data_IF_342635009826
#
_entry.id   IF_342635009826
#
_cell.length_a   1.000
_cell.length_b   1.000
_cell.length_c   1.000
_cell.angle_alpha   90.00
_cell.angle_beta   90.00
_cell.angle_gamma   90.00
#
_symmetry.space_group_name_H-M   'P 1'
#
loop_
_entity.id
_entity.type
_entity.pdbx_description
1 polymer ?
#
# COMPACT_ATOMS: atom_id res chain seq x y z
N UNK A 1 0.58 -6.72 7.36
CA UNK A 1 0.91 -7.98 6.23
C UNK A 1 1.53 -9.08 7.35
N UNK A 2 1.04 -10.13 7.24
CA UNK A 2 1.55 -11.35 7.77
C UNK A 2 2.57 -12.50 6.97
N UNK A 3 3.92 -12.84 8.25
CA UNK A 3 4.90 -12.89 7.68
C UNK A 3 3.85 -14.98 7.29
N UNK A 4 4.66 -15.19 6.22
CA UNK A 4 4.27 -16.63 5.96
C UNK A 4 5.49 -17.76 6.14
N UNK A 5 5.50 -17.54 7.43
CA UNK A 5 6.55 -18.85 7.75
C UNK A 5 5.61 -20.39 7.62
N UNK A 6 5.96 -21.27 7.80
CA UNK A 6 5.51 -22.59 7.71
C UNK A 6 5.52 -23.67 9.53
N UNK A 7 6.01 -22.61 10.44
CA UNK A 7 5.67 -22.87 11.65
C UNK A 7 5.18 -21.68 12.14
N UNK A 8 4.80 -20.46 12.22
CA UNK A 8 4.08 -19.84 12.72
C UNK A 8 3.93 -18.55 11.52
N UNK A 9 2.32 -18.02 12.02
CA UNK A 9 1.97 -16.83 11.20
C UNK A 9 2.06 -15.53 12.24
N UNK A 10 2.59 -14.72 11.75
CA UNK A 10 3.06 -13.49 12.99
C UNK A 10 2.46 -12.66 12.11
N UNK A 11 1.95 -11.58 13.06
CA UNK A 11 1.59 -10.32 12.27
C UNK A 11 2.64 -9.42 12.17
N UNK A 12 3.65 -8.82 10.93
CA UNK A 12 4.21 -7.64 11.22
C UNK A 12 4.19 -6.36 10.95
N UNK A 13 4.45 -5.29 12.01
CA UNK A 13 3.94 -3.53 11.65
C UNK A 13 5.05 -3.04 10.78
N UNK A 14 4.68 -2.75 9.67
CA UNK A 14 5.38 -1.35 8.70
C UNK A 14 4.92 -0.43 8.80
N UNK A 15 6.06 0.64 9.40
CA UNK A 15 5.89 1.75 8.99
C UNK A 15 6.82 2.28 8.70
N UNK A 16 6.68 3.85 8.35
CA UNK A 16 8.13 4.54 7.55
C UNK A 16 8.64 5.08 8.90
N UNK A 17 10.23 5.57 8.86
CA UNK A 17 10.65 6.14 9.88
C UNK A 17 10.07 8.20 10.10
N UNK A 18 9.79 8.15 11.08
CA UNK A 18 9.80 9.72 11.41
C UNK A 18 8.34 9.79 10.90
N UNK A 19 7.76 8.80 10.35
CA UNK A 19 6.49 9.29 9.52
C UNK A 19 5.04 8.30 10.54
N UNK A 20 4.33 9.31 11.07
CA UNK A 20 3.18 8.87 11.27
C UNK A 20 2.02 8.20 10.47
N UNK A 21 1.74 8.42 9.45
CA UNK A 21 1.36 7.52 8.45
C UNK A 21 1.92 7.88 6.66
N UNK A 22 1.45 7.22 6.03
CA UNK A 22 1.95 7.31 4.82
C UNK A 22 0.99 6.97 3.78
N UNK A 23 1.16 7.14 2.62
CA UNK A 23 -0.39 6.64 1.56
C UNK A 23 0.27 5.56 0.77
N UNK A 24 -1.30 4.56 0.36
CA UNK A 24 -0.69 3.87 -0.60
C UNK A 24 -1.29 4.16 -1.98
N UNK A 25 -0.85 4.08 -3.15
CA UNK A 25 -1.45 4.35 -4.34
C UNK A 25 -2.35 3.51 -4.69
N UNK A 26 -3.93 3.83 -4.72
CA UNK A 26 -5.08 2.86 -4.92
C UNK A 26 -5.73 3.43 -6.43
N UNK A 27 -6.10 2.92 -7.26
CA UNK A 27 -6.95 3.17 -8.45
C UNK A 27 -8.92 2.81 -7.93
N UNK A 28 -9.39 3.59 -8.57
CA UNK A 28 -11.25 3.23 -8.13
C UNK A 28 -11.73 3.56 -9.51
N UNK A 29 -12.66 2.63 -9.84
CA UNK A 29 -13.59 2.78 -10.48
C UNK A 29 -14.90 2.68 -10.61
N UNK A 30 -15.95 3.36 -11.59
CA UNK A 30 -17.42 3.17 -11.14
C UNK A 30 -17.97 1.89 -12.08
N UNK A 31 -18.65 0.62 -11.61
CA UNK A 31 -19.70 0.36 -12.27
C UNK A 31 -20.96 0.24 -12.30
N UNK A 32 -21.66 0.19 -13.77
CA UNK A 32 -23.05 0.25 -13.21
C UNK A 32 -23.46 -0.75 -14.22
N UNK A 33 -24.33 -1.12 -12.86
CA UNK A 33 -25.24 -2.46 -13.26
C UNK A 33 -26.11 -2.40 -14.32
N UNK A 34 -25.95 -2.94 -15.30
CA UNK A 34 -26.68 -2.72 -16.65
C UNK A 34 -28.41 -2.71 -16.28
N UNK A 35 -28.39 -4.18 -15.64
CA UNK A 35 -29.79 -4.39 -15.37
C UNK A 35 -30.48 -3.84 -14.49
N UNK A 36 -29.92 -2.89 -13.30
CA UNK A 36 -30.41 -2.18 -12.18
C UNK A 36 -30.38 -0.77 -12.57
N UNK A 37 -29.22 0.12 -13.17
CA UNK A 37 -28.75 1.13 -13.09
C UNK A 37 -27.91 1.66 -12.34
N UNK A 38 -27.83 0.61 -10.97
CA UNK A 38 -27.15 1.45 -10.05
C UNK A 38 -25.51 1.36 -10.56
N UNK A 39 -25.02 2.34 -9.83
CA UNK A 39 -23.25 2.85 -9.87
C UNK A 39 -23.04 2.15 -8.59
N UNK A 40 -21.96 1.53 -8.62
CA UNK A 40 -21.05 0.79 -7.58
C UNK A 40 -19.68 1.41 -7.37
N UNK A 41 -18.75 1.72 -6.95
CA UNK A 41 -17.67 2.23 -6.94
C UNK A 41 -16.79 0.96 -6.47
N UNK A 42 -15.66 0.64 -7.04
CA UNK A 42 -14.78 -0.29 -6.96
C UNK A 42 -13.47 0.13 -6.49
N UNK A 43 -12.74 -0.25 -5.71
CA UNK A 43 -11.29 0.43 -5.41
C UNK A 43 -10.20 -0.79 -5.31
N UNK A 44 -9.00 -0.52 -5.63
CA UNK A 44 -8.39 -1.27 -5.73
C UNK A 44 -6.22 -0.81 -5.10
N UNK A 45 -5.96 -1.74 -4.51
CA UNK A 45 -4.48 -0.88 -4.33
C UNK A 45 -3.87 -1.77 -5.44
N UNK A 46 -3.18 -1.09 -5.77
CA UNK A 46 -1.87 -0.93 -6.72
C UNK A 46 -0.52 -1.43 -5.98
N UNK A 47 -0.20 -3.10 -6.84
CA UNK A 47 1.28 -3.30 -6.13
C UNK A 47 2.20 -3.76 -7.10
N UNK A 48 3.13 -3.56 -6.60
CA UNK A 48 4.45 -3.88 -7.15
C UNK A 48 5.43 -4.89 -6.45
N UNK A 49 6.90 -4.98 -6.86
CA UNK A 49 7.58 -5.96 -6.42
C UNK A 49 8.16 -5.21 -4.93
N UNK A 50 8.10 -6.60 -4.10
CA UNK A 50 8.46 -6.31 -3.25
C UNK A 50 10.39 -5.68 -2.95
N UNK A 51 10.65 -4.68 -2.02
CA UNK A 51 11.28 -4.13 -1.91
C UNK A 51 12.04 -5.46 -0.97
N UNK A 52 13.62 -5.06 -0.40
CA UNK A 52 14.73 -6.04 0.31
C UNK A 52 13.94 -6.82 1.52
N UNK A 53 13.51 -5.24 2.26
CA UNK A 53 12.57 -5.61 3.62
C UNK A 53 11.05 -6.49 3.46
N UNK A 54 10.64 -6.32 2.63
CA UNK A 54 9.22 -6.64 2.58
C UNK A 54 9.44 -8.26 2.03
N UNK A 55 10.80 -8.04 0.97
CA UNK A 55 10.45 -9.62 0.31
C UNK A 55 11.32 -10.70 1.41
N UNK A 56 11.36 -10.29 2.81
CA UNK A 56 11.58 -11.37 3.77
C UNK A 56 9.79 -11.88 4.13
N UNK A 57 8.86 -11.45 3.85
CA UNK A 57 7.84 -11.92 4.02
C UNK A 57 6.35 -11.87 3.37
N UNK A 58 6.69 -11.73 1.95
CA UNK A 58 6.17 -11.23 0.91
C UNK A 58 6.24 -10.94 -0.27
N UNK A 59 5.90 -11.76 -1.63
CA UNK A 59 6.40 -11.26 -2.78
C UNK A 59 6.26 -9.73 -3.48
N UNK A 60 5.04 -9.61 -2.55
CA UNK A 60 4.59 -8.16 -3.59
C UNK A 60 3.97 -7.24 -2.60
N UNK A 61 4.39 -5.89 -2.41
CA UNK A 61 4.46 -4.93 -2.12
C UNK A 61 3.37 -3.60 -2.10
N UNK A 62 2.45 -3.03 -1.67
CA UNK A 62 1.36 -2.00 -2.24
C UNK A 62 2.29 -1.12 -2.80
N UNK A 63 2.11 -0.06 -3.60
CA UNK A 63 2.85 1.27 -4.15
C UNK A 63 2.49 2.25 -2.48
N UNK A 64 3.60 2.53 -2.13
CA UNK A 64 4.01 3.16 -1.75
C UNK A 64 4.18 5.18 -1.83
N UNK A 65 3.20 5.98 -1.40
CA UNK A 65 3.56 7.36 -1.87
C UNK A 65 4.43 7.92 -0.43
N UNK A 66 5.08 8.67 -0.70
CA UNK A 66 6.08 9.38 0.43
C UNK A 66 5.14 10.86 0.48
N UNK A 67 5.23 11.40 1.53
CA UNK A 67 4.63 12.90 1.72
C UNK A 67 5.20 13.75 1.42
N UNK A 68 4.48 14.67 0.37
CA UNK A 68 4.72 15.32 -0.94
C UNK A 68 4.71 14.65 -2.20
N UNK A 69 4.56 13.57 -2.53
CA UNK A 69 4.53 13.06 -3.46
C UNK A 69 3.14 12.04 -3.95
N UNK A 70 2.05 12.74 -3.07
CA UNK A 70 0.74 12.12 -3.74
C UNK A 70 -0.23 13.34 -4.94
N UNK A 71 0.35 14.39 -5.20
CA UNK A 71 0.44 14.65 -6.47
C UNK A 71 0.64 14.36 -7.16
N UNK A 72 1.69 14.07 -7.22
CA UNK A 72 2.08 13.16 -8.63
C UNK A 72 1.47 11.72 -9.17
N UNK A 73 0.79 10.98 -7.80
CA UNK A 73 -0.15 9.82 -8.41
C UNK A 73 -1.38 9.87 -8.64
N UNK A 74 -2.14 11.59 -7.83
CA UNK A 74 -3.55 12.06 -8.08
C UNK A 74 -3.35 12.75 -9.03
N UNK A 75 -2.63 13.35 -10.06
CA UNK A 75 -2.41 13.82 -11.27
C UNK A 75 -3.28 13.49 -12.15
N UNK A 76 -4.46 14.33 -12.62
CA UNK A 76 -5.59 13.90 -13.81
C UNK A 76 -4.95 14.17 -15.15
N UNK A 77 -4.05 15.43 -15.37
CA UNK A 77 -3.34 15.39 -16.74
C UNK A 77 -2.40 14.72 -17.20
N UNK A 78 -1.20 13.56 -16.38
CA UNK A 78 -0.52 12.96 -16.63
C UNK A 78 -1.29 11.59 -16.98
N UNK A 79 -0.40 10.85 -18.13
CA UNK A 79 -0.56 9.98 -18.75
C UNK A 79 -0.67 8.65 -17.49
N UNK A 80 -1.54 7.79 -17.38
CA UNK A 80 -1.63 6.84 -16.42
C UNK A 80 -0.38 5.92 -16.74
N UNK A 81 -0.03 5.32 -17.65
CA UNK A 81 1.11 4.40 -18.23
C UNK A 81 2.40 5.12 -17.31
N UNK A 82 2.26 6.71 -17.43
CA UNK A 82 3.75 7.43 -17.06
C UNK A 82 3.34 7.20 -15.36
N UNK A 83 2.68 7.64 -14.55
CA UNK A 83 2.29 7.56 -13.62
C UNK A 83 2.62 6.29 -12.57
N UNK A 84 2.08 5.27 -13.59
CA UNK A 84 2.81 3.57 -13.23
C UNK A 84 4.08 3.58 -13.22
N UNK A 85 4.70 4.04 -14.27
CA UNK A 85 6.62 4.16 -14.38
C UNK A 85 7.23 4.59 -13.89
N UNK A 86 6.62 5.99 -12.78
CA UNK A 86 7.43 7.04 -11.70
C UNK A 86 6.91 6.22 -10.49
N UNK A 87 5.87 5.00 -10.36
CA UNK A 87 6.12 4.49 -9.03
C UNK A 87 5.87 2.70 -9.33
N UNK A 88 6.72 2.17 -10.46
CA UNK A 88 6.84 0.82 -10.49
C UNK A 88 8.25 0.51 -9.48
N UNK A 89 9.58 1.26 -8.77
CA UNK A 89 9.79 0.57 -8.36
C UNK A 89 9.28 0.98 -6.88
N UNK A 90 10.05 -0.35 -6.07
CA UNK A 90 9.45 -0.59 -4.53
C UNK A 90 10.07 1.04 -4.03
N UNK A 91 9.53 1.51 -2.77
CA UNK A 91 10.10 2.75 -1.85
C UNK A 91 11.30 1.79 -1.33
N UNK A 92 12.38 2.90 -1.01
CA UNK A 92 13.54 2.22 -0.50
C UNK A 92 13.38 1.38 0.77
N UNK A 93 13.44 0.25 0.93
CA UNK A 93 13.93 0.00 2.42
C UNK A 93 14.26 0.91 3.49
N UNK A 94 15.33 1.55 3.34
CA UNK A 94 15.87 2.68 4.19
C UNK A 94 14.53 3.66 4.74
N UNK A 95 13.79 3.57 4.07
CA UNK A 95 12.65 4.40 4.80
C UNK A 95 11.69 3.85 5.57
N UNK A 96 11.47 2.19 5.80
CA UNK A 96 10.53 1.49 6.50
C UNK A 96 11.44 0.63 7.81
N UNK A 97 10.22 0.50 8.64
CA UNK A 97 10.57 -0.37 9.51
C UNK A 97 9.34 -0.74 9.87
N UNK A 98 10.20 -2.63 9.92
CA UNK A 98 9.22 -3.74 9.83
C UNK A 98 9.42 -4.64 11.49
N UNK A 99 8.60 -4.23 12.08
CA UNK A 99 8.55 -4.83 13.63
C UNK A 99 7.16 -6.00 14.07
N UNK A 100 7.63 -6.82 14.93
CA UNK A 100 6.72 -7.65 14.99
C UNK A 100 5.19 -6.58 15.40
N UNK A 101 4.04 -7.10 15.11
CA UNK A 101 3.63 -6.04 16.26
C UNK A 101 2.93 -6.62 17.29
N UNK A 102 2.99 -7.92 18.11
CA UNK A 102 3.25 -7.92 19.83
C UNK A 102 4.06 -7.12 19.76
N UNK A 103 5.26 -6.84 20.00
CA UNK A 103 6.52 -5.88 20.60
C UNK A 103 6.02 -4.25 20.09
N UNK A 104 4.90 -3.97 19.31
CA UNK A 104 4.03 -2.90 19.28
C UNK A 104 3.50 -2.10 20.29
N UNK A 105 3.81 -0.60 21.05
CA UNK A 105 3.01 -0.41 21.65
C UNK A 105 1.64 -0.13 20.95
N UNK A 106 0.60 -0.02 21.66
CA UNK A 106 -0.92 -0.32 21.02
C UNK A 106 -1.13 0.93 20.46
N UNK A 107 -0.44 1.16 19.45
CA UNK A 107 -1.32 2.20 18.44
C UNK A 107 -2.98 2.12 18.14
N UNK A 108 -4.02 2.91 18.63
CA UNK A 108 -5.02 2.68 17.68
C UNK A 108 -4.78 3.41 16.21
N UNK A 109 -4.95 2.00 15.26
CA UNK A 109 -5.33 2.42 14.15
C UNK A 109 -6.79 2.74 13.59
N UNK A 110 -7.21 4.09 13.81
CA UNK A 110 -8.38 4.12 13.31
C UNK A 110 -8.58 4.26 11.92
N UNK A 111 -9.50 3.40 11.63
CA UNK A 111 -9.91 3.05 9.55
C UNK A 111 -8.95 2.01 9.23
N UNK A 112 -8.59 1.07 9.87
CA UNK A 112 -8.03 0.16 9.04
C UNK A 112 -8.65 -0.38 7.30
N UNK A 113 -7.80 -0.23 6.82
CA UNK A 113 -8.77 -0.04 4.85
C UNK A 113 -8.49 -1.22 4.77
N UNK A 114 -7.91 -2.48 5.34
CA UNK A 114 -8.02 -3.71 5.41
C UNK A 114 -7.90 -4.92 6.20
#
# INVERSE_FOLDING_TARGET
>A
FEEHNKREKRKMFIHLKDEEYFYYGGIFNNYINKQTGEIKKTMAIVTTTSNSLVAEIHSRMPVMIQKGNEGLWMDKTADTQHILMQFSQPLSPNFMVMDYADDEPKIQVQGSLF
#
